data_IF_445512786897
#
_entry.id   IF_445512786897
#
_cell.length_a   1.000
_cell.length_b   1.000
_cell.length_c   1.000
_cell.angle_alpha   90.00
_cell.angle_beta   90.00
_cell.angle_gamma   90.00
#
_symmetry.space_group_name_H-M   'P 1'
#
loop_
_entity.id
_entity.type
_entity.pdbx_description
1 polymer ?
#
# COMPACT_ATOMS: atom_id res chain seq x y z
N UNK A 1 -5.80 -3.19 1.21
CA UNK A 1 -6.07 -1.87 0.71
C UNK A 1 -6.38 -1.31 -0.83
N UNK A 2 -7.23 -0.44 -1.16
CA UNK A 2 -7.70 0.72 -2.62
C UNK A 2 -7.28 1.33 -2.05
N UNK A 3 -6.22 1.74 -3.35
CA UNK A 3 -5.71 2.94 -3.54
C UNK A 3 -5.34 3.69 -4.57
N UNK A 4 -6.70 3.30 -5.56
CA UNK A 4 -7.45 3.98 -6.83
C UNK A 4 -8.87 4.78 -6.11
N UNK A 5 -8.70 5.75 -6.50
CA UNK A 5 -10.34 6.53 -6.76
C UNK A 5 -11.74 6.68 -7.82
N UNK A 6 -10.91 5.60 -8.62
CA UNK A 6 -11.41 5.12 -9.32
C UNK A 6 -13.22 4.06 -9.04
N UNK A 7 -12.92 3.03 -8.20
CA UNK A 7 -14.00 2.47 -7.37
C UNK A 7 -14.35 1.50 -8.58
N UNK A 8 -15.39 0.91 -8.98
CA UNK A 8 -15.55 -0.16 -9.76
C UNK A 8 -15.01 -0.08 -11.39
N UNK A 9 -14.26 0.91 -11.48
CA UNK A 9 -13.85 0.95 -12.53
C UNK A 9 -12.07 0.68 -12.74
N UNK A 10 -12.09 0.50 -11.22
CA UNK A 10 -10.58 0.54 -10.90
C UNK A 10 -9.87 -0.76 -11.59
N UNK A 11 -9.20 -1.23 -12.46
CA UNK A 11 -8.64 -2.41 -12.58
C UNK A 11 -8.00 -2.99 -11.61
N UNK A 12 -7.04 -2.22 -10.95
CA UNK A 12 -6.33 -2.79 -9.99
C UNK A 12 -6.64 -3.46 -8.22
N UNK A 13 -8.44 -2.59 -8.18
CA UNK A 13 -9.30 -2.92 -7.52
C UNK A 13 -10.58 -4.49 -7.59
N UNK A 14 -10.05 -4.43 -8.95
CA UNK A 14 -11.08 -5.36 -9.81
C UNK A 14 -9.93 -6.38 -9.87
N UNK A 15 -8.65 -6.60 -9.50
CA UNK A 15 -7.64 -7.76 -9.24
C UNK A 15 -7.63 -8.19 -7.98
N UNK A 16 -7.57 -7.45 -6.96
CA UNK A 16 -7.14 -7.45 -5.76
C UNK A 16 -8.62 -8.51 -5.22
N UNK A 17 -10.11 -7.96 -5.87
CA UNK A 17 -11.18 -8.42 -5.39
C UNK A 17 -11.12 -9.93 -5.94
N UNK A 18 -11.04 -9.95 -7.33
CA UNK A 18 -10.67 -11.76 -8.04
C UNK A 18 -9.86 -12.45 -6.85
N UNK A 19 -8.26 -11.76 -6.05
CA UNK A 19 -7.99 -12.31 -5.54
C UNK A 19 -8.51 -12.65 -4.11
N UNK A 20 -9.00 -11.61 -3.50
CA UNK A 20 -9.40 -11.74 -2.36
C UNK A 20 -10.67 -12.86 -2.47
N UNK A 21 -11.87 -12.79 -3.44
CA UNK A 21 -12.93 -13.82 -3.81
C UNK A 21 -12.29 -15.09 -3.69
N UNK A 22 -10.55 -15.54 -4.19
CA UNK A 22 -10.75 -17.19 -4.33
C UNK A 22 -9.81 -17.33 -2.91
N UNK A 23 -9.31 -16.40 -2.29
CA UNK A 23 -8.73 -16.54 -0.90
C UNK A 23 -9.13 -16.90 0.33
N UNK A 24 -10.13 -15.85 0.46
CA UNK A 24 -11.20 -16.18 1.48
C UNK A 24 -12.40 -17.41 1.15
N UNK A 25 -12.20 -18.23 0.50
CA UNK A 25 -12.78 -19.84 0.25
C UNK A 25 -11.80 -20.37 0.95
N UNK A 26 -10.54 -20.34 1.20
CA UNK A 26 -9.85 -21.15 1.53
C UNK A 26 -9.92 -21.13 3.15
N UNK A 27 -10.31 -20.80 4.05
CA UNK A 27 -10.58 -20.65 5.20
C UNK A 27 -11.66 -19.79 5.59
N UNK A 28 -12.70 -20.17 6.96
CA UNK A 28 -14.06 -19.91 7.21
C UNK A 28 -13.59 -18.65 8.15
N UNK A 29 -12.42 -18.33 8.52
CA UNK A 29 -12.29 -17.30 9.55
C UNK A 29 -11.81 -16.10 8.83
N UNK A 30 -11.44 -16.19 7.45
CA UNK A 30 -10.47 -14.94 7.15
C UNK A 30 -11.42 -14.19 7.05
N UNK A 31 -10.99 -12.32 8.28
CA UNK A 31 -11.74 -11.70 8.65
C UNK A 31 -11.38 -10.41 6.96
N UNK A 32 -11.60 -9.84 6.55
CA UNK A 32 -11.09 -8.88 5.41
C UNK A 32 -11.59 -7.35 5.85
N UNK A 33 -10.36 -6.42 6.52
CA UNK A 33 -10.63 -5.38 7.02
C UNK A 33 -10.04 -4.41 5.83
N UNK A 34 -10.82 -3.39 4.93
CA UNK A 34 -10.72 -2.86 4.28
C UNK A 34 -10.27 -1.71 4.58
N UNK A 35 -8.94 -0.88 4.04
CA UNK A 35 -8.70 0.32 4.33
C UNK A 35 -8.52 1.24 2.58
N UNK A 36 -10.02 2.10 2.18
CA UNK A 36 -9.99 2.89 1.26
C UNK A 36 -9.04 4.38 1.75
N UNK A 37 -7.96 4.30 0.74
CA UNK A 37 -7.29 5.35 1.23
C UNK A 37 -7.90 7.10 0.78
N UNK A 38 -9.02 6.85 -0.15
CA UNK A 38 -9.95 7.68 -0.96
C UNK A 38 -11.08 7.95 -0.13
N UNK A 39 -11.70 7.37 0.96
CA UNK A 39 -12.97 6.99 1.60
C UNK A 39 -12.25 7.66 3.32
N UNK A 40 -10.95 6.93 3.73
CA UNK A 40 -10.53 7.03 4.94
C UNK A 40 -9.90 8.33 5.26
N UNK A 41 -10.71 9.23 6.21
CA UNK A 41 -9.68 10.37 6.33
C UNK A 41 -8.37 10.13 7.18
N UNK A 42 -7.68 11.39 6.41
CA UNK A 42 -6.50 10.97 6.59
C UNK A 42 -5.95 12.18 6.78
N UNK A 43 -5.22 12.52 8.14
CA UNK A 43 -5.29 14.06 8.33
C UNK A 43 -3.80 14.58 7.74
N UNK A 44 -3.79 16.31 7.49
CA UNK A 44 -2.36 16.54 6.94
C UNK A 44 -1.40 16.51 7.51
N UNK A 45 -0.31 15.53 7.44
CA UNK A 45 0.97 15.63 7.86
C UNK A 45 1.66 16.76 7.32
N UNK A 46 1.37 17.68 8.25
CA UNK A 46 1.41 19.59 8.05
C UNK A 46 3.16 19.08 9.51
N UNK A 47 3.29 20.79 9.37
CA UNK A 47 4.11 21.48 10.55
C UNK A 47 3.48 21.26 11.58
N UNK A 48 1.79 21.15 11.82
CA UNK A 48 1.95 21.16 13.50
C UNK A 48 1.58 20.10 13.86
N UNK A 49 1.61 18.76 12.94
CA UNK A 49 1.23 17.47 12.69
C UNK A 49 2.77 16.45 13.38
N UNK A 50 4.05 17.61 12.00
CA UNK A 50 5.19 16.66 12.97
C UNK A 50 5.59 17.80 14.13
N UNK A 51 5.03 18.67 14.49
CA UNK A 51 5.64 19.26 16.19
C UNK A 51 4.81 18.47 16.93
N UNK A 52 3.83 18.35 17.13
CA UNK A 52 3.15 16.75 17.89
C UNK A 52 3.98 16.15 17.81
N UNK A 53 4.40 15.03 16.97
CA UNK A 53 5.68 14.00 16.87
C UNK A 53 6.56 14.40 18.21
N UNK A 54 7.55 15.87 17.78
CA UNK A 54 8.17 16.01 18.99
C UNK A 54 7.83 16.31 20.17
N UNK A 55 7.32 17.11 20.10
CA UNK A 55 6.34 17.30 21.77
C UNK A 55 6.05 15.65 22.13
N UNK A 56 5.45 14.87 21.56
CA UNK A 56 5.03 13.49 22.02
C UNK A 56 6.78 13.12 22.88
N UNK A 57 7.79 13.37 22.10
CA UNK A 57 8.91 12.93 22.44
C UNK A 57 9.26 13.10 23.58
N UNK A 58 9.25 14.90 23.56
CA UNK A 58 9.49 16.19 24.96
C UNK A 58 8.98 15.69 26.09
N UNK A 59 8.10 15.25 25.85
CA UNK A 59 6.38 15.42 27.67
C UNK A 59 6.07 16.61 26.80
N UNK A 60 6.03 17.61 25.82
CA UNK A 60 5.51 18.84 25.85
C UNK A 60 4.03 19.01 25.75
N UNK A 61 3.00 20.21 26.53
CA UNK A 61 1.70 19.55 25.61
C UNK A 61 1.03 19.45 24.58
N UNK A 62 0.52 18.93 23.93
CA UNK A 62 -0.49 18.80 22.45
C UNK A 62 -1.60 19.67 22.61
N UNK A 63 -1.94 20.60 21.41
CA UNK A 63 -3.19 20.96 21.05
C UNK A 63 -4.21 20.02 20.72
N UNK A 64 -5.34 20.07 21.57
CA UNK A 64 -6.96 19.11 20.89
C UNK A 64 -6.65 18.67 19.45
N UNK A 65 -6.71 19.76 18.54
CA UNK A 65 -6.24 19.26 16.95
C UNK A 65 -4.81 18.32 16.48
N UNK A 66 -3.99 18.30 17.45
CA UNK A 66 -2.12 18.00 17.51
C UNK A 66 -2.35 16.26 18.13
N UNK A 67 -3.47 16.46 19.47
CA UNK A 67 -3.94 15.01 20.06
C UNK A 67 -5.06 14.40 18.83
N UNK A 68 -5.75 14.81 18.19
CA UNK A 68 -6.89 14.07 17.30
C UNK A 68 -6.03 13.56 16.33
N UNK A 69 -5.18 14.53 15.52
CA UNK A 69 -4.61 13.90 14.46
C UNK A 69 -3.40 12.59 14.62
N UNK A 70 -2.79 12.74 15.80
CA UNK A 70 -2.28 11.49 16.64
C UNK A 70 -2.76 10.12 17.12
N UNK A 71 -4.06 10.27 17.15
CA UNK A 71 -4.59 9.31 17.40
C UNK A 71 -5.33 8.61 16.63
N UNK A 72 -5.65 9.15 15.10
CA UNK A 72 -6.01 8.96 14.11
C UNK A 72 -4.78 7.91 13.74
N UNK A 73 -3.60 8.99 13.65
CA UNK A 73 -2.34 8.07 12.81
C UNK A 73 -2.15 6.99 13.95
N UNK A 74 -2.50 6.75 15.17
CA UNK A 74 -2.19 5.19 16.05
C UNK A 74 -3.46 4.38 15.58
N UNK A 75 -4.56 5.03 15.08
CA UNK A 75 -5.68 4.01 14.41
C UNK A 75 -4.99 3.35 12.94
N UNK A 76 -5.01 3.76 12.34
CA UNK A 76 -3.89 3.80 10.75
C UNK A 76 -3.17 2.48 11.24
N UNK A 77 -2.12 3.25 12.02
CA UNK A 77 -0.71 1.93 12.31
C UNK A 77 -1.19 0.83 13.16
N UNK A 78 -2.39 0.88 13.93
CA UNK A 78 -2.90 -0.58 14.64
C UNK A 78 -3.22 -1.52 13.40
N UNK A 79 -4.20 -1.01 12.53
CA UNK A 79 -4.76 -2.02 11.55
C UNK A 79 -3.35 -2.67 10.61
N UNK A 80 -2.14 -2.18 10.12
CA UNK A 80 -1.13 -2.49 9.96
C UNK A 80 -0.47 -3.93 10.98
N UNK A 81 -0.74 -3.28 12.14
CA UNK A 81 -0.28 -4.31 13.44
C UNK A 81 -1.15 -5.40 13.99
N UNK A 82 -2.29 -5.16 13.69
CA UNK A 82 -3.28 -6.66 13.52
C UNK A 82 -3.63 -7.30 11.92
N UNK A 83 -3.00 -6.81 11.29
CA UNK A 83 -3.26 -7.93 9.78
C UNK A 83 -1.87 -8.74 9.92
N UNK A 84 -2.64 -10.02 9.66
CA UNK A 84 -1.74 -11.58 9.59
C UNK A 84 -1.18 -11.31 7.70
N UNK A 85 -1.68 -10.49 7.08
CA UNK A 85 -1.53 -10.32 5.76
C UNK A 85 -2.00 -9.52 5.24
N UNK A 86 -1.08 -8.84 4.28
CA UNK A 86 -1.75 -7.32 3.34
C UNK A 86 -1.87 -7.56 2.25
N UNK A 87 -2.98 -7.11 1.62
CA UNK A 87 -3.20 -7.29 0.04
C UNK A 87 -3.77 -5.79 -0.58
N UNK A 88 -2.86 -5.06 -1.31
CA UNK A 88 -2.53 -4.06 -2.24
C UNK A 88 -2.89 -3.54 -3.36
N UNK A 89 -3.95 -2.97 -4.33
CA UNK A 89 -3.89 -2.86 -5.44
C UNK A 89 -3.74 -1.52 -5.47
N UNK A 90 -2.47 -1.02 -6.34
CA UNK A 90 -1.83 0.30 -6.91
C UNK A 90 -1.79 0.79 -8.21
N UNK A 91 -2.59 1.16 -8.57
CA UNK A 91 -2.51 1.82 -9.99
C UNK A 91 -0.92 2.76 -10.06
N UNK A 92 -0.54 2.89 -11.22
CA UNK A 92 0.75 3.50 -11.66
C UNK A 92 0.30 4.97 -12.12
N UNK A 93 0.56 6.13 -11.29
CA UNK A 93 0.44 7.26 -11.35
C UNK A 93 2.16 8.70 -11.45
N UNK A 94 1.98 8.80 -12.58
CA UNK A 94 3.75 9.92 -13.11
C UNK A 94 4.66 8.35 -12.33
N UNK A 95 4.43 7.62 -13.06
CA UNK A 95 5.53 6.09 -12.65
C UNK A 95 5.99 6.34 -11.50
N UNK A 96 4.80 6.86 -10.33
CA UNK A 96 4.64 6.03 -8.84
C UNK A 96 3.25 6.24 -8.54
N UNK A 97 3.34 5.93 -7.27
CA UNK A 97 1.76 5.78 -6.46
C UNK A 97 0.82 6.37 -6.39
N UNK A 98 -0.37 6.47 -5.91
CA UNK A 98 -1.37 7.38 -5.87
C UNK A 98 -1.04 8.41 -4.43
N UNK A 99 -0.93 10.11 -4.40
CA UNK A 99 -0.21 10.49 -3.56
C UNK A 99 -0.87 10.19 -2.19
N UNK A 100 -1.97 9.48 -1.88
CA UNK A 100 -2.98 9.03 -0.83
C UNK A 100 -2.28 7.84 -0.76
N UNK A 101 -1.97 7.18 -1.05
CA UNK A 101 -1.16 5.66 -0.67
C UNK A 101 0.26 6.31 -0.05
N UNK A 102 1.11 7.76 -0.47
CA UNK A 102 1.98 8.25 0.37
C UNK A 102 1.77 9.49 1.47
N UNK A 103 0.63 9.34 1.45
CA UNK A 103 -0.07 9.93 2.73
C UNK A 103 -0.32 9.10 3.68
N UNK A 104 -0.97 8.11 3.50
CA UNK A 104 -0.95 6.87 4.42
C UNK A 104 0.39 6.20 5.19
N UNK A 105 1.24 5.98 3.78
CA UNK A 105 2.45 5.63 4.52
C UNK A 105 3.39 6.65 5.53
N UNK A 106 3.34 8.02 5.38
CA UNK A 106 3.63 9.06 6.00
C UNK A 106 3.39 9.02 7.39
N UNK A 107 1.90 8.94 7.51
CA UNK A 107 1.23 8.93 8.58
C UNK A 107 1.74 7.95 9.71
N UNK A 108 1.44 6.57 8.81
CA UNK A 108 1.17 5.13 9.69
C UNK A 108 2.94 4.96 10.12
N UNK A 109 3.72 4.86 9.03
CA UNK A 109 5.16 4.89 9.55
C UNK A 109 6.30 5.43 10.27
N UNK A 110 5.34 5.20 11.78
CA UNK A 110 6.15 5.99 12.71
C UNK A 110 6.80 5.21 13.66
N UNK A 111 7.98 6.03 13.82
CA UNK A 111 8.96 5.19 14.82
C UNK A 111 8.00 4.13 16.20
N UNK A 112 8.33 3.33 16.75
CA UNK A 112 8.03 2.34 17.38
C UNK A 112 6.55 2.04 17.36
N UNK A 113 6.18 2.13 16.02
CA UNK A 113 4.58 1.81 15.41
C UNK A 113 4.88 0.64 14.10
N UNK A 114 5.10 1.23 13.27
CA UNK A 114 5.68 0.08 11.64
C UNK A 114 7.31 0.13 11.91
N UNK A 115 8.14 0.39 12.45
CA UNK A 115 9.59 0.06 12.55
C UNK A 115 10.29 0.71 13.50
N UNK A 116 11.27 0.42 13.97
CA UNK A 116 12.11 0.63 15.05
C UNK A 116 12.94 1.38 14.53
N UNK A 117 13.85 1.95 15.47
CA UNK A 117 15.31 2.55 15.52
C UNK A 117 16.22 2.82 16.91
N UNK A 118 16.84 1.91 17.01
CA UNK A 118 17.81 1.97 18.28
C UNK A 118 19.03 2.81 18.23
N UNK A 119 19.27 3.40 17.15
CA UNK A 119 20.10 4.93 16.90
C UNK A 119 21.16 4.28 16.18
N UNK A 120 21.48 3.38 15.49
CA UNK A 120 22.06 3.01 14.63
C UNK A 120 21.26 2.03 13.43
N UNK A 121 20.71 1.46 13.99
CA UNK A 121 19.71 0.33 12.70
C UNK A 121 18.60 0.74 12.76
N UNK A 122 18.25 0.79 11.73
CA UNK A 122 16.35 0.73 11.35
C UNK A 122 15.99 -1.15 11.71
N UNK A 123 14.79 -1.52 12.32
CA UNK A 123 14.18 -2.59 12.09
C UNK A 123 12.76 -2.88 12.25
N UNK A 124 12.04 -3.34 11.73
CA UNK A 124 10.58 -3.74 11.61
C UNK A 124 10.12 -3.86 12.73
N UNK A 125 8.88 -3.66 13.07
CA UNK A 125 7.82 -3.43 14.14
C UNK A 125 6.71 -4.70 14.22
N UNK A 126 6.35 -5.06 12.74
CA UNK A 126 5.68 -6.27 12.90
C UNK A 126 6.34 -7.74 12.48
N UNK A 127 5.13 -8.03 12.31
CA UNK A 127 5.50 -10.22 11.75
C UNK A 127 4.96 -10.53 10.57
N UNK A 128 4.67 -10.05 9.81
CA UNK A 128 3.47 -10.16 8.73
C UNK A 128 3.97 -11.24 7.77
N UNK A 129 3.62 -12.27 7.74
CA UNK A 129 4.23 -13.46 6.72
C UNK A 129 4.58 -13.17 5.51
N UNK A 130 3.00 -12.65 4.26
CA UNK A 130 3.13 -12.36 2.98
C UNK A 130 2.44 -10.69 2.88
N UNK A 131 2.65 -10.59 1.54
CA UNK A 131 1.67 -9.55 1.36
C UNK A 131 1.72 -9.77 -0.28
N UNK A 132 0.41 -9.31 -0.95
CA UNK A 132 0.04 -9.27 -2.60
C UNK A 132 0.18 -7.97 -2.85
N UNK A 133 0.66 -7.72 -3.12
CA UNK A 133 0.42 -6.39 -4.11
C UNK A 133 0.42 -6.78 -5.57
N UNK A 134 -0.61 -5.96 -6.47
CA UNK A 134 -1.14 -5.60 -7.93
C UNK A 134 -0.67 -3.98 -8.28
N UNK A 135 0.17 -4.26 -9.19
CA UNK A 135 0.36 -3.24 -9.71
C UNK A 135 -0.28 -2.97 -10.99
N UNK A 136 -0.47 -2.00 -11.61
CA UNK A 136 -1.21 -1.43 -12.66
C UNK A 136 -0.36 -0.59 -13.59
N UNK A 137 -0.53 -0.26 -14.55
CA UNK A 137 -0.03 0.37 -15.39
C UNK A 137 -0.63 0.49 -17.24
N UNK A 138 -0.58 1.58 -17.48
CA UNK A 138 -1.21 1.36 -18.66
C UNK A 138 -0.99 1.55 -19.83
N UNK A 139 0.96 1.28 -19.58
CA UNK A 139 1.52 0.96 -21.07
C UNK A 139 2.88 -0.21 -20.21
N UNK A 140 3.21 -1.03 -20.88
CA UNK A 140 4.62 -1.69 -20.50
C UNK A 140 6.20 -0.91 -20.27
N UNK A 141 6.65 -1.31 -19.42
CA UNK A 141 8.62 -0.85 -19.59
C UNK A 141 9.08 -1.14 -21.42
N UNK A 142 8.56 -1.83 -22.27
CA UNK A 142 9.05 -1.88 -23.51
C UNK A 142 8.62 -0.15 -24.00
N UNK A 143 7.70 0.48 -23.70
CA UNK A 143 7.31 1.88 -23.67
C UNK A 143 8.53 2.61 -23.54
N UNK A 144 9.91 3.06 -24.45
CA UNK A 144 10.96 3.81 -24.33
C UNK A 144 10.46 5.49 -23.84
N UNK A 145 11.10 5.73 -23.76
CA UNK A 145 11.26 6.98 -23.17
C UNK A 145 12.59 7.94 -23.93
N UNK A 146 12.54 9.21 -24.73
CA UNK A 146 12.44 10.24 -25.05
C UNK A 146 14.37 10.19 -25.21
N UNK A 147 14.24 10.93 -23.52
CA UNK A 147 14.74 11.91 -22.74
C UNK A 147 15.65 10.46 -21.73
N UNK A 148 14.75 9.70 -20.84
CA UNK A 148 15.01 8.84 -20.25
C UNK A 148 15.42 7.61 -20.21
N UNK A 149 16.73 7.27 -20.37
CA UNK A 149 17.22 5.73 -21.10
C UNK A 149 16.82 4.51 -20.40
N UNK A 150 16.24 4.80 -18.96
CA UNK A 150 15.29 3.91 -18.53
C UNK A 150 14.37 3.79 -17.88
N UNK A 151 13.01 2.94 -18.21
CA UNK A 151 12.13 3.15 -17.81
C UNK A 151 11.59 2.90 -16.29
N UNK A 152 11.17 4.57 -15.94
CA UNK A 152 10.80 4.93 -14.46
C UNK A 152 9.67 3.57 -13.28
N UNK A 153 9.31 2.62 -13.92
CA UNK A 153 7.96 1.71 -13.79
C UNK A 153 8.82 1.04 -12.19
N UNK A 154 10.25 1.12 -12.01
CA UNK A 154 10.48 0.40 -10.95
C UNK A 154 10.49 1.41 -9.49
N UNK A 155 10.10 2.89 -9.98
CA UNK A 155 10.31 3.78 -8.76
C UNK A 155 8.60 3.44 -8.02
N UNK A 156 7.95 2.68 -9.20
CA UNK A 156 6.51 2.18 -8.31
C UNK A 156 6.90 1.20 -7.67
N UNK A 157 7.37 -0.01 -7.71
CA UNK A 157 7.33 -1.47 -7.69
C UNK A 157 8.19 -1.36 -6.36
N UNK A 158 9.30 -0.84 -6.55
CA UNK A 158 10.83 -0.91 -5.96
C UNK A 158 10.32 0.08 -4.34
N UNK A 159 9.85 0.88 -4.46
CA UNK A 159 9.44 1.47 -2.86
C UNK A 159 8.15 0.78 -2.37
N UNK A 160 7.13 0.53 -2.61
CA UNK A 160 6.17 0.03 -2.38
C UNK A 160 6.77 -1.76 -1.70
N UNK A 161 7.83 -2.19 -2.25
CA UNK A 161 8.20 -3.66 -1.85
C UNK A 161 9.38 -3.24 -0.55
N UNK A 162 10.07 -2.63 -1.24
CA UNK A 162 10.86 -1.77 -0.04
C UNK A 162 9.89 -1.18 1.73
N UNK A 163 8.94 -0.55 1.16
CA UNK A 163 8.38 -0.51 2.52
C UNK A 163 7.86 -1.27 2.93
N UNK A 164 7.31 -2.51 2.91
CA UNK A 164 6.33 -3.69 2.98
C UNK A 164 7.36 -4.09 3.82
N UNK A 165 8.47 -4.54 3.25
CA UNK A 165 9.50 -5.26 4.29
C UNK A 165 9.97 -4.39 5.34
N UNK A 166 10.41 -3.44 5.19
CA UNK A 166 10.87 -2.47 6.02
C UNK A 166 9.95 -2.25 7.57
N UNK A 167 8.67 -2.31 7.39
CA UNK A 167 7.37 -2.59 8.69
C UNK A 167 7.52 -3.96 8.83
N UNK A 168 8.08 -5.19 8.06
CA UNK A 168 8.41 -6.44 8.24
C UNK A 168 7.49 -7.38 7.50
N UNK A 169 7.27 -7.31 6.60
CA UNK A 169 6.43 -8.45 5.87
C UNK A 169 7.28 -9.12 5.04
N UNK A 170 7.71 -10.36 5.59
CA UNK A 170 8.61 -11.58 5.28
C UNK A 170 8.44 -11.87 3.66
N UNK A 171 7.62 -12.19 3.21
CA UNK A 171 7.12 -12.47 1.69
C UNK A 171 6.77 -11.72 0.85
N UNK A 172 6.66 -10.86 -0.14
CA UNK A 172 5.85 -9.76 -1.04
C UNK A 172 6.02 -10.79 -1.92
N UNK A 173 4.53 -10.83 -2.55
CA UNK A 173 4.23 -11.60 -4.17
C UNK A 173 3.50 -10.73 -4.98
N UNK A 174 4.20 -10.41 -5.99
CA UNK A 174 3.34 -9.28 -7.10
C UNK A 174 3.14 -9.62 -8.16
N UNK A 175 2.27 -8.76 -8.67
CA UNK A 175 1.49 -9.36 -9.86
C UNK A 175 0.88 -7.99 -10.64
N UNK A 176 1.86 -7.81 -11.79
CA UNK A 176 2.37 -6.63 -12.79
C UNK A 176 0.97 -6.95 -13.72
N UNK A 177 0.09 -5.91 -13.90
CA UNK A 177 -0.90 -5.76 -15.13
C UNK A 177 -0.60 -4.53 -15.90
N UNK A 178 -0.21 -4.87 -17.22
CA UNK A 178 -0.04 -3.36 -18.43
C UNK A 178 -0.56 -3.30 -18.97
N UNK A 179 -0.92 -2.14 -20.27
CA UNK A 179 -1.23 -1.98 -21.44
C UNK A 179 -3.10 -1.91 -20.47
N UNK A 180 -3.18 -1.39 -19.78
CA UNK A 180 -4.25 -1.49 -19.22
C UNK A 180 -5.30 0.28 -20.04
N UNK A 181 -4.76 0.86 -20.61
CA UNK A 181 -5.02 1.70 -21.11
C UNK A 181 -5.31 1.94 -22.90
N UNK A 182 -4.90 0.73 -23.55
CA UNK A 182 -4.76 0.78 -24.77
C UNK A 182 -6.09 -0.75 -25.46
N UNK A 183 -6.02 -1.01 -26.46
CA UNK A 183 -6.88 -2.18 -27.18
C UNK A 183 -7.10 -3.40 -26.68
N UNK A 184 -5.72 -4.08 -25.56
CA UNK A 184 -5.60 -4.90 -25.18
C UNK A 184 -5.81 -5.23 -23.57
N UNK A 185 -6.32 -3.60 -22.95
CA UNK A 185 -7.09 -3.54 -21.91
C UNK A 185 -7.52 -4.38 -21.01
N UNK A 186 -8.94 -5.13 -22.17
CA UNK A 186 -9.61 -5.78 -21.48
C UNK A 186 -8.72 -7.33 -21.49
N UNK A 187 -8.03 -8.01 -22.25
CA UNK A 187 -7.93 -9.22 -22.38
C UNK A 187 -6.63 -9.14 -21.01
N UNK A 188 -5.90 -8.54 -20.88
CA UNK A 188 -4.75 -7.83 -19.70
C UNK A 188 -5.53 -7.98 -18.37
N UNK A 189 -6.53 -7.40 -18.29
CA UNK A 189 -7.28 -7.43 -17.21
C UNK A 189 -7.89 -8.89 -16.88
N UNK A 190 -8.58 -9.23 -18.13
CA UNK A 190 -8.84 -10.59 -17.58
C UNK A 190 -7.92 -11.82 -16.74
N UNK A 191 -6.80 -11.64 -18.17
CA UNK A 191 -5.51 -12.16 -17.66
C UNK A 191 -5.11 -12.24 -16.57
N UNK A 192 -4.95 -10.72 -15.79
CA UNK A 192 -4.62 -10.73 -14.25
C UNK A 192 -5.58 -11.27 -13.49
N UNK A 193 -6.26 -11.43 -13.53
CA UNK A 193 -7.85 -11.70 -12.43
C UNK A 193 -7.41 -13.02 -12.52
N UNK A 194 -7.43 -13.76 -13.47
CA UNK A 194 -6.77 -15.22 -13.22
C UNK A 194 -5.83 -15.93 -13.14
N UNK A 195 -4.50 -14.88 -13.18
CA UNK A 195 -3.29 -15.03 -12.35
C UNK A 195 -3.68 -14.40 -10.69
N UNK A 196 -4.28 -13.70 -10.90
CA UNK A 196 -4.53 -13.13 -9.44
C UNK A 196 -5.52 -14.12 -8.65
N UNK A 197 -6.45 -14.76 -9.19
CA UNK A 197 -7.33 -16.51 -8.70
C UNK A 197 -5.92 -17.39 -8.55
N UNK A 198 -5.33 -17.76 -9.16
CA UNK A 198 -4.19 -18.28 -9.10
C UNK A 198 -2.84 -18.55 -8.25
N UNK A 199 -2.72 -17.03 -7.78
CA UNK A 199 -1.61 -16.70 -6.91
C UNK A 199 -2.01 -16.48 -5.49
N UNK A 200 -4.03 -16.31 -5.21
CA UNK A 200 -4.78 -16.62 -4.36
C UNK A 200 -4.67 -17.82 -3.39
N UNK A 201 -4.65 -19.02 -4.27
CA UNK A 201 -4.58 -20.72 -4.14
C UNK A 201 -3.32 -20.86 -3.37
N UNK A 202 -2.61 -20.12 -3.36
CA UNK A 202 -0.80 -20.32 -2.99
C UNK A 202 -0.35 -19.78 -1.67
N UNK A 203 -1.39 -18.53 -1.54
CA UNK A 203 -0.99 -17.24 -0.37
C UNK A 203 -1.34 -17.92 1.03
#
# INVERSE_FOLDING_TARGET
>A
MVTSPRKDQSASRALVDAFLREYTKQADDVVVDTLDVWQEWLPEFDAGTINAKYKGVSGEPMTAAEVTAWKKIRELASRFQSADRIVIGVPMWNFSFPYKLKQLIDLSCQRNMLFTFDGKRYGPSLHIDKAFVVFVRGQSDEAGFEIVPQPGFQYLSGYVEFWLRFIGVREVVTLAVEHTWDDRAIDMIDAGKKKATELARQF
#
